data_IF_722822330212
#
_entry.id   IF_722822330212
#
_cell.length_a   1.000
_cell.length_b   1.000
_cell.length_c   1.000
_cell.angle_alpha   90.00
_cell.angle_beta   90.00
_cell.angle_gamma   90.00
#
_symmetry.space_group_name_H-M   'P 1'
#
loop_
_entity.id
_entity.type
_entity.pdbx_description
1 polymer ?
#
# COMPACT_ATOMS: atom_id res chain seq x y z
N UNK A 1 36.24 20.84 39.92
CA UNK A 1 34.84 19.68 40.40
C UNK A 1 33.11 19.49 39.74
N UNK A 2 33.28 20.86 39.40
CA UNK A 2 31.96 21.32 38.40
C UNK A 2 31.99 20.46 37.20
N UNK A 3 32.55 20.05 36.46
CA UNK A 3 32.79 19.24 35.34
C UNK A 3 32.32 18.20 35.24
N UNK A 4 33.10 17.40 36.82
CA UNK A 4 32.34 15.71 36.97
C UNK A 4 30.92 16.06 37.55
N UNK A 5 30.43 17.02 38.36
CA UNK A 5 29.48 17.23 38.79
C UNK A 5 28.32 17.14 37.25
N UNK A 6 28.38 17.78 36.34
CA UNK A 6 27.90 18.34 34.88
C UNK A 6 27.92 16.57 34.18
N UNK A 7 28.78 16.05 34.50
CA UNK A 7 28.66 14.88 33.50
C UNK A 7 28.22 13.62 34.39
N UNK A 8 27.82 13.72 35.73
CA UNK A 8 26.94 12.60 35.89
C UNK A 8 25.59 13.72 35.92
N UNK A 9 25.05 14.68 35.89
CA UNK A 9 23.75 14.88 35.71
C UNK A 9 23.04 15.11 34.42
N UNK A 10 24.25 14.80 33.19
CA UNK A 10 24.01 14.84 31.82
C UNK A 10 23.83 13.34 31.81
N UNK A 11 24.86 12.22 32.02
CA UNK A 11 24.33 10.52 32.26
C UNK A 11 23.37 10.38 32.59
N UNK A 12 22.54 10.48 33.94
CA UNK A 12 21.78 10.43 34.20
C UNK A 12 19.98 10.90 32.97
N UNK A 13 20.23 12.01 33.18
CA UNK A 13 19.56 12.71 32.35
C UNK A 13 19.39 11.64 30.43
N UNK A 14 20.09 11.34 30.13
CA UNK A 14 20.71 10.36 28.97
C UNK A 14 19.89 8.84 29.44
N UNK A 15 20.59 8.43 30.50
CA UNK A 15 19.64 7.28 31.35
C UNK A 15 18.01 6.94 31.13
N UNK A 16 17.76 8.44 31.50
CA UNK A 16 16.02 8.41 31.99
C UNK A 16 15.85 8.99 30.77
N UNK A 17 16.25 9.29 29.58
CA UNK A 17 15.62 9.53 27.76
C UNK A 17 15.92 8.25 27.27
N UNK A 18 16.73 7.23 27.20
CA UNK A 18 17.55 5.85 27.01
C UNK A 18 16.01 5.07 27.46
N UNK A 19 15.59 4.91 28.90
CA UNK A 19 14.23 4.15 29.20
C UNK A 19 13.32 4.67 28.92
N UNK A 20 13.27 5.61 29.07
CA UNK A 20 11.72 6.66 28.33
C UNK A 20 11.74 6.09 27.07
N UNK A 21 12.78 5.91 26.34
CA UNK A 21 12.89 5.73 24.59
C UNK A 21 11.95 4.24 24.29
N UNK A 22 12.88 3.37 25.31
CA UNK A 22 12.83 2.05 25.01
C UNK A 22 11.36 1.54 25.27
N UNK A 23 10.84 2.11 26.32
CA UNK A 23 9.36 2.02 26.42
C UNK A 23 8.33 2.41 25.27
N UNK A 24 8.58 3.55 25.06
CA UNK A 24 8.03 3.50 23.27
C UNK A 24 8.31 3.11 22.24
N UNK A 25 9.07 2.71 22.65
CA UNK A 25 10.00 1.63 20.90
C UNK A 25 9.05 0.29 21.24
N UNK A 26 8.92 -0.04 22.60
CA UNK A 26 7.80 -1.41 22.63
C UNK A 26 6.44 -0.73 22.06
N UNK A 27 6.16 0.01 22.88
CA UNK A 27 4.37 0.68 22.55
C UNK A 27 4.03 0.36 20.81
N UNK A 28 5.22 0.61 20.66
CA UNK A 28 4.88 0.93 18.78
C UNK A 28 5.29 -0.91 18.40
N UNK A 29 5.89 -2.11 18.99
CA UNK A 29 5.85 -3.13 18.76
C UNK A 29 5.28 -3.98 18.54
N UNK A 30 4.26 -3.96 16.73
CA UNK A 30 3.10 -4.83 17.29
C UNK A 30 3.32 -5.97 16.33
N UNK A 31 2.67 -6.88 16.36
CA UNK A 31 2.58 -8.20 15.82
C UNK A 31 1.43 -8.15 14.73
N UNK A 32 0.95 -8.89 13.78
CA UNK A 32 0.35 -8.91 12.73
C UNK A 32 0.49 -10.42 11.94
N UNK A 33 -1.03 -11.30 12.33
CA UNK A 33 -0.79 -12.46 11.23
C UNK A 33 -0.84 -12.15 9.82
N UNK A 34 -0.01 -12.54 9.24
CA UNK A 34 -0.89 -12.12 7.63
C UNK A 34 -0.50 -13.62 7.04
N UNK A 35 -1.91 -13.71 6.49
CA UNK A 35 -2.34 -15.00 5.38
C UNK A 35 -2.02 -14.02 4.27
N UNK A 36 -0.99 -14.45 3.09
CA UNK A 36 -1.12 -14.27 1.68
C UNK A 36 -1.62 -15.43 1.29
N UNK A 37 -2.55 -15.05 0.14
CA UNK A 37 -3.84 -15.90 -0.73
C UNK A 37 -3.11 -15.94 -2.23
N UNK A 38 -2.62 -17.35 -2.09
CA UNK A 38 -2.10 -17.17 -3.53
C UNK A 38 -2.74 -17.46 -5.04
N UNK A 39 -4.05 -17.71 -4.28
CA UNK A 39 -5.26 -18.38 -5.35
C UNK A 39 -5.61 -16.94 -6.25
N UNK A 40 -5.82 -16.79 -7.67
CA UNK A 40 -6.56 -16.04 -8.48
C UNK A 40 -8.11 -17.14 -8.36
N UNK A 41 -9.19 -16.28 -8.75
CA UNK A 41 -10.58 -17.12 -9.84
C UNK A 41 -11.10 -15.60 -10.17
N UNK A 42 -10.35 -15.64 -11.34
CA UNK A 42 -11.49 -14.91 -12.62
C UNK A 42 -12.71 -15.70 -12.84
N UNK A 43 -13.60 -15.63 -12.88
CA UNK A 43 -14.77 -16.35 -13.47
C UNK A 43 -14.70 -15.59 -15.29
N UNK A 44 -14.32 -16.25 -15.75
CA UNK A 44 -14.06 -16.03 -17.08
C UNK A 44 -15.36 -16.36 -17.97
N UNK A 45 -16.04 -15.54 -19.01
CA UNK A 45 -15.50 -14.84 -20.02
C UNK A 45 -15.78 -13.55 -19.70
N UNK A 46 -16.18 -12.44 -18.59
CA UNK A 46 -16.24 -11.31 -18.74
C UNK A 46 -15.47 -10.57 -18.27
N UNK A 47 -14.14 -10.90 -17.36
CA UNK A 47 -12.94 -10.17 -16.68
C UNK A 47 -13.26 -9.55 -15.63
N UNK A 48 -14.37 -10.63 -14.91
CA UNK A 48 -15.20 -10.04 -13.46
C UNK A 48 -14.63 -11.02 -12.48
N UNK A 49 -14.22 -10.58 -11.27
CA UNK A 49 -13.40 -11.47 -10.51
C UNK A 49 -13.24 -10.50 -8.78
N UNK A 50 -12.79 -11.59 -8.11
CA UNK A 50 -12.43 -10.78 -6.87
C UNK A 50 -11.03 -11.53 -6.34
N UNK A 51 -9.96 -10.70 -6.47
CA UNK A 51 -8.82 -10.95 -6.48
C UNK A 51 -8.29 -11.07 -4.74
N UNK A 52 -8.63 -11.61 -3.65
CA UNK A 52 -7.84 -11.66 -1.99
C UNK A 52 -6.33 -11.77 -2.65
N UNK A 53 -6.11 -11.07 -2.08
CA UNK A 53 -4.25 -10.76 -2.11
C UNK A 53 -3.84 -11.12 -0.25
N UNK A 54 -4.41 -10.78 0.43
CA UNK A 54 -4.10 -10.47 2.15
C UNK A 54 -5.28 -10.94 2.96
N UNK A 55 -5.00 -11.72 4.04
CA UNK A 55 -5.60 -11.55 4.76
C UNK A 55 -4.91 -10.97 6.33
N UNK A 56 -5.40 -10.26 7.26
CA UNK A 56 -4.74 -9.53 7.81
C UNK A 56 -5.28 -9.75 9.63
N UNK A 57 -5.03 -10.34 10.79
CA UNK A 57 -5.12 -10.37 11.90
C UNK A 57 -4.65 -9.80 12.84
N UNK A 58 -5.18 -9.01 13.59
CA UNK A 58 -4.48 -8.36 14.33
C UNK A 58 -5.55 -7.99 15.63
N UNK A 59 -4.51 -7.92 17.02
CA UNK A 59 -5.02 -7.91 18.29
C UNK A 59 -4.72 -6.41 18.92
N UNK A 60 -4.75 -5.69 18.14
CA UNK A 60 -4.73 -4.17 18.14
C UNK A 60 -5.45 -3.39 17.16
N UNK A 61 -5.85 -2.45 17.71
CA UNK A 61 -6.75 -1.16 16.65
C UNK A 61 -5.55 0.23 16.45
N UNK A 62 -4.72 0.78 15.72
CA UNK A 62 -4.70 2.42 15.69
C UNK A 62 -5.79 3.26 16.33
N UNK A 63 -5.12 3.90 17.26
CA UNK A 63 -5.54 4.76 18.09
C UNK A 63 -5.54 5.94 16.98
N UNK A 64 -6.85 6.50 16.68
CA UNK A 64 -7.60 6.61 15.46
C UNK A 64 -6.44 8.26 15.40
N UNK A 65 -7.04 8.81 14.29
CA UNK A 65 -6.17 10.42 14.32
C UNK A 65 -6.88 11.48 15.14
N UNK A 66 -6.63 11.08 16.91
CA UNK A 66 -7.13 11.96 17.61
C UNK A 66 -6.19 13.15 17.75
N UNK A 67 -6.58 14.00 16.86
CA UNK A 67 -5.71 15.45 16.28
C UNK A 67 -5.52 16.45 17.80
N UNK A 68 -6.40 15.63 18.57
CA UNK A 68 -6.14 15.95 20.15
C UNK A 68 -4.86 16.12 20.84
N UNK A 69 -3.92 15.08 20.15
CA UNK A 69 -2.93 15.01 20.69
C UNK A 69 -1.97 15.83 19.63
N UNK A 70 -2.24 16.33 19.09
CA UNK A 70 -1.42 17.22 18.22
C UNK A 70 -1.23 18.71 18.31
N UNK A 71 -2.63 18.87 19.12
CA UNK A 71 -2.84 20.61 19.40
C UNK A 71 -1.62 20.59 20.33
N UNK A 72 -1.07 19.98 21.14
CA UNK A 72 -0.12 20.11 21.90
C UNK A 72 0.80 20.39 21.51
N UNK A 73 1.66 19.48 20.49
CA UNK A 73 2.93 20.02 19.59
C UNK A 73 2.57 21.05 18.57
N UNK A 74 1.14 21.86 18.38
CA UNK A 74 1.01 22.40 16.83
C UNK A 74 2.29 23.77 17.13
N UNK A 75 2.66 24.21 18.64
CA UNK A 75 3.58 25.29 18.51
C UNK A 75 5.62 24.85 18.04
N UNK A 76 5.59 23.59 17.87
CA UNK A 76 6.43 22.73 17.34
C UNK A 76 6.79 22.87 16.41
N UNK A 77 5.55 22.35 15.57
CA UNK A 77 5.08 22.24 14.42
C UNK A 77 4.90 23.42 13.28
N UNK A 78 4.44 24.56 13.72
CA UNK A 78 4.41 26.00 13.26
C UNK A 78 6.12 26.40 13.14
N UNK A 79 6.65 26.11 14.04
CA UNK A 79 8.01 26.90 13.78
C UNK A 79 8.53 26.63 12.13
N UNK A 80 8.26 24.90 11.88
CA UNK A 80 8.42 25.07 10.39
C UNK A 80 8.17 26.12 9.38
N UNK A 81 6.85 26.59 9.68
CA UNK A 81 6.70 27.93 8.76
C UNK A 81 7.63 28.97 8.45
N UNK A 82 8.14 29.11 9.90
CA UNK A 82 9.48 30.32 10.30
C UNK A 82 10.56 29.94 9.75
N UNK A 83 10.70 28.69 9.21
CA UNK A 83 12.22 28.09 8.01
C UNK A 83 12.02 28.11 6.59
N UNK A 84 13.39 28.58 6.78
CA UNK A 84 13.61 28.69 4.64
C UNK A 84 12.97 27.02 4.27
N UNK A 85 12.32 27.49 3.11
CA UNK A 85 12.15 26.36 2.30
C UNK A 85 13.24 25.11 1.97
N UNK A 86 14.37 25.06 2.45
CA UNK A 86 15.14 24.53 2.02
C UNK A 86 15.32 23.30 3.10
N UNK A 87 14.64 24.04 4.52
CA UNK A 87 15.03 23.11 5.69
C UNK A 87 13.94 22.88 6.33
N UNK A 88 12.40 23.69 5.74
CA UNK A 88 11.16 23.41 6.50
C UNK A 88 10.97 21.97 6.20
N UNK A 89 10.93 21.36 5.23
CA UNK A 89 10.96 19.85 5.07
C UNK A 89 11.34 18.54 5.98
N UNK A 90 12.43 18.83 5.75
CA UNK A 90 13.49 18.30 6.69
C UNK A 90 13.20 18.34 8.14
N UNK A 91 13.07 19.48 8.78
CA UNK A 91 12.62 19.80 10.00
C UNK A 91 11.44 19.20 10.33
N UNK A 92 10.42 19.40 9.46
CA UNK A 92 8.86 18.53 10.30
C UNK A 92 8.76 17.19 9.70
N UNK A 93 9.48 17.19 8.63
CA UNK A 93 9.79 15.45 8.37
C UNK A 93 10.64 14.60 9.83
N UNK A 94 11.40 14.95 10.24
CA UNK A 94 12.30 15.55 11.55
C UNK A 94 11.30 15.18 13.22
N UNK A 95 10.50 16.31 13.60
CA UNK A 95 10.20 16.52 14.49
C UNK A 95 9.04 15.40 14.45
N UNK A 96 7.65 15.56 13.44
CA UNK A 96 6.56 14.56 12.91
C UNK A 96 6.82 13.42 13.29
N UNK A 97 8.50 13.09 13.02
CA UNK A 97 8.60 11.59 13.72
C UNK A 97 9.05 11.00 15.04
N UNK A 98 9.97 12.35 15.20
CA UNK A 98 10.25 12.36 16.90
C UNK A 98 8.85 12.02 17.80
N UNK A 99 7.65 13.56 17.52
CA UNK A 99 6.46 13.37 18.08
C UNK A 99 6.12 11.96 18.10
N UNK A 100 5.72 11.58 16.68
CA UNK A 100 5.29 9.96 16.12
C UNK A 100 5.58 9.17 17.58
N UNK A 101 7.28 8.91 17.36
CA UNK A 101 7.93 8.26 18.29
C UNK A 101 7.35 8.35 19.71
N UNK A 102 7.14 8.97 20.30
CA UNK A 102 6.43 9.53 21.84
C UNK A 102 5.43 9.27 21.69
N UNK A 103 4.40 9.01 20.59
CA UNK A 103 2.70 8.69 21.27
C UNK A 103 2.44 7.05 20.99
N UNK A 104 1.21 7.04 21.97
CA UNK A 104 1.36 5.44 22.17
C UNK A 104 -0.25 5.26 20.81
N UNK A 105 0.79 4.81 19.67
CA UNK A 105 -0.29 5.15 18.54
C UNK A 105 -1.55 3.89 18.53
N UNK A 106 -1.27 2.87 19.05
CA UNK A 106 -2.05 1.35 18.67
C UNK A 106 -2.53 1.22 20.46
N UNK A 107 -3.97 0.60 20.11
CA UNK A 107 -4.76 -0.10 21.69
C UNK A 107 -4.41 -1.21 21.64
N UNK A 108 -4.27 -2.28 22.12
CA UNK A 108 -4.60 -3.20 22.35
C UNK A 108 -6.38 -3.88 22.45
N UNK A 109 -6.88 -4.64 21.82
CA UNK A 109 -8.22 -5.29 21.51
C UNK A 109 -8.46 -5.74 23.01
N UNK A 110 -9.67 -5.82 23.45
CA UNK A 110 -10.29 -6.90 24.40
C UNK A 110 -9.48 -8.19 24.48
N UNK A 111 -9.75 -8.80 25.36
CA UNK A 111 -9.68 -10.56 25.41
C UNK A 111 -10.45 -11.19 24.46
N UNK A 112 -9.34 -12.03 23.98
CA UNK A 112 -10.23 -12.79 22.83
C UNK A 112 -11.21 -11.96 21.29
N UNK A 113 -10.88 -10.70 21.27
CA UNK A 113 -11.45 -10.11 20.61
C UNK A 113 -9.98 -9.87 19.16
N UNK A 114 -10.31 -9.43 17.91
CA UNK A 114 -9.28 -9.51 16.80
C UNK A 114 -10.34 -8.62 16.15
N UNK A 115 -9.22 -7.97 14.97
CA UNK A 115 -9.68 -7.25 14.16
C UNK A 115 -9.21 -8.36 13.01
N UNK A 116 -10.12 -8.05 12.04
CA UNK A 116 -9.70 -8.81 10.67
C UNK A 116 -9.63 -8.36 9.60
N UNK A 117 -8.53 -7.79 8.30
CA UNK A 117 -8.74 -6.69 7.38
C UNK A 117 -8.30 -8.15 6.27
N UNK A 118 -9.29 -7.71 4.94
CA UNK A 118 -9.25 -8.40 3.93
C UNK A 118 -9.04 -7.76 3.02
N UNK A 119 -7.91 -8.12 2.07
CA UNK A 119 -7.64 -6.76 0.98
C UNK A 119 -7.58 -7.25 -0.26
N UNK A 120 -7.44 -7.10 -1.03
CA UNK A 120 -7.67 -7.53 -2.41
C UNK A 120 -8.05 -6.49 -3.20
N UNK A 121 -8.50 -7.26 -5.03
CA UNK A 121 -8.78 -6.18 -6.02
C UNK A 121 -10.64 -6.36 -6.30
N UNK A 122 -11.17 -5.95 -6.98
CA UNK A 122 -12.47 -6.16 -7.61
C UNK A 122 -11.82 -5.65 -8.85
N UNK A 123 -12.15 -6.67 -9.64
CA UNK A 123 -11.76 -6.86 -11.20
C UNK A 123 -13.53 -6.13 -12.42
N UNK A 124 -13.42 -5.86 -12.96
CA UNK A 124 -14.86 -5.47 -14.07
C UNK A 124 -14.33 -5.33 -15.47
N UNK A 125 -14.75 -5.93 -16.13
CA UNK A 125 -14.48 -6.21 -17.73
C UNK A 125 -13.95 -4.95 -18.02
N UNK A 126 -14.26 -4.46 -18.62
CA UNK A 126 -13.91 -3.06 -19.91
C UNK A 126 -13.67 -1.62 -18.62
N UNK A 127 -12.10 -1.16 -19.28
CA UNK A 127 -11.78 0.71 -18.70
C UNK A 127 -13.31 1.15 -18.61
N UNK A 128 -13.47 2.37 -17.82
CA UNK A 128 -14.45 3.11 -17.63
C UNK A 128 -15.60 2.53 -17.56
N UNK A 129 -16.26 1.09 -16.61
CA UNK A 129 -17.30 0.82 -16.67
C UNK A 129 -17.18 0.71 -14.74
N UNK A 130 -16.40 0.96 -14.59
CA UNK A 130 -16.53 1.20 -12.74
C UNK A 130 -17.25 2.27 -12.22
N UNK A 131 -18.63 2.34 -12.05
CA UNK A 131 -19.06 3.54 -10.87
C UNK A 131 -18.73 3.07 -9.31
N UNK A 132 -18.53 3.67 -8.86
CA UNK A 132 -18.63 3.59 -7.34
C UNK A 132 -18.81 2.84 -6.13
N UNK A 133 -20.25 2.41 -7.06
CA UNK A 133 -21.05 1.14 -6.21
C UNK A 133 -21.33 0.04 -6.81
N UNK A 134 -20.54 -0.34 -7.91
CA UNK A 134 -20.73 -1.58 -8.73
C UNK A 134 -20.05 -2.51 -7.87
N UNK A 135 -19.94 -3.26 -6.56
CA UNK A 135 -19.56 -3.88 -6.18
C UNK A 135 -19.46 -5.28 -5.69
N UNK A 136 -19.53 -6.58 -6.36
CA UNK A 136 -20.10 -7.45 -5.39
C UNK A 136 -20.41 -7.85 -4.21
N UNK A 137 -20.80 -8.39 -3.65
CA UNK A 137 -20.96 -9.29 -2.23
C UNK A 137 -20.29 -9.77 -1.91
N UNK A 138 -18.99 -9.18 -0.97
CA UNK A 138 -18.16 -10.31 -0.99
C UNK A 138 -17.98 -10.78 0.38
N UNK A 139 -17.66 -12.33 0.82
CA UNK A 139 -17.80 -12.89 2.44
C UNK A 139 -16.97 -13.45 2.70
N UNK A 140 -16.16 -13.64 3.68
CA UNK A 140 -15.06 -14.50 3.72
C UNK A 140 -15.40 -15.17 5.10
N UNK A 141 -15.14 -16.35 5.21
CA UNK A 141 -15.32 -17.45 6.40
C UNK A 141 -14.12 -18.24 6.65
N UNK A 142 -13.66 -18.43 8.34
CA UNK A 142 -12.74 -19.23 8.74
C UNK A 142 -13.23 -20.32 9.05
N UNK A 143 -13.69 -21.57 7.98
CA UNK A 143 -14.32 -22.88 9.06
C UNK A 143 -16.10 -22.68 8.43
N UNK A 144 -16.83 -22.18 9.14
CA UNK A 144 -18.04 -21.78 9.08
C UNK A 144 -18.27 -20.88 9.64
N UNK A 145 -17.37 -19.88 10.76
CA UNK A 145 -17.68 -19.00 11.04
C UNK A 145 -17.28 -17.26 10.09
N UNK A 146 -18.05 -16.67 10.10
CA UNK A 146 -18.15 -15.49 9.36
C UNK A 146 -17.20 -14.29 9.66
N UNK A 147 -16.04 -14.09 8.87
CA UNK A 147 -15.08 -13.13 9.75
C UNK A 147 -15.26 -12.12 8.91
N UNK A 148 -16.15 -12.02 7.87
CA UNK A 148 -16.09 -10.24 7.43
C UNK A 148 -16.55 -10.40 6.06
N UNK A 149 -17.48 -9.38 5.68
CA UNK A 149 -18.23 -9.40 4.27
C UNK A 149 -19.14 -7.83 4.19
N UNK A 150 -19.53 -7.73 2.78
CA UNK A 150 -19.50 -6.28 2.98
C UNK A 150 -20.61 -5.68 3.56
N UNK A 151 -21.56 -6.36 4.63
CA UNK A 151 -21.69 -5.25 5.41
C UNK A 151 -20.85 -4.86 6.86
N UNK A 152 -19.85 -5.30 6.58
CA UNK A 152 -18.46 -4.72 7.50
C UNK A 152 -18.41 -3.38 6.74
N UNK A 153 -16.84 -2.96 7.74
CA UNK A 153 -16.16 -1.40 7.19
C UNK A 153 -15.53 -2.01 5.64
N UNK A 154 -16.49 -1.63 4.69
CA UNK A 154 -15.85 -1.60 3.09
C UNK A 154 -15.48 -0.30 2.73
N UNK A 155 -14.07 -0.11 2.07
CA UNK A 155 -13.35 0.68 1.75
C UNK A 155 -13.31 0.26 0.57
N UNK A 156 -13.69 1.57 -0.68
CA UNK A 156 -12.70 0.86 -1.87
C UNK A 156 -11.95 1.83 -2.64
N UNK A 157 -10.97 1.78 -3.24
CA UNK A 157 -10.59 2.99 -3.84
C UNK A 157 -10.41 2.50 -5.75
N UNK A 158 -10.32 3.13 -6.07
CA UNK A 158 -10.37 3.54 -7.94
C UNK A 158 -9.07 5.06 -8.34
N UNK A 159 -8.90 4.64 -9.79
CA UNK A 159 -7.87 5.44 -10.32
C UNK A 159 -8.57 5.96 -11.60
N UNK A 160 -9.15 7.09 -11.37
CA UNK A 160 -9.62 7.72 -13.16
C UNK A 160 -10.51 6.59 -13.18
N UNK A 161 -10.27 6.23 -14.54
CA UNK A 161 -11.39 4.97 -15.39
C UNK A 161 -10.48 3.53 -15.40
N UNK A 162 -10.33 3.52 -14.04
CA UNK A 162 -9.44 2.00 -13.61
C UNK A 162 -10.56 0.96 -14.03
N UNK A 163 -10.50 -0.25 -14.11
CA UNK A 163 -11.32 -0.94 -14.50
C UNK A 163 -11.37 -2.16 -13.25
N UNK A 164 -10.38 -1.80 -12.35
CA UNK A 164 -10.57 -2.32 -11.09
C UNK A 164 -10.27 -1.42 -9.60
N UNK A 165 -10.80 -2.14 -8.74
CA UNK A 165 -10.76 -1.75 -7.23
C UNK A 165 -9.94 -2.47 -6.61
N UNK A 166 -9.34 -1.37 -5.71
CA UNK A 166 -8.21 -2.10 -4.47
C UNK A 166 -9.52 -2.01 -3.14
N UNK A 167 -9.63 -3.31 -2.95
CA UNK A 167 -10.59 -2.63 -1.78
C UNK A 167 -10.53 -3.44 -0.46
N UNK A 168 -10.64 -2.80 0.65
CA UNK A 168 -10.51 -3.35 2.02
C UNK A 168 -11.42 -3.30 2.54
N UNK A 169 -12.13 -4.54 3.22
CA UNK A 169 -12.66 -4.75 4.26
C UNK A 169 -12.38 -5.73 5.47
N UNK A 170 -12.73 -5.23 6.10
CA UNK A 170 -12.73 -5.75 8.23
C UNK A 170 -13.76 -5.45 9.03
N UNK A 171 -13.58 -6.49 9.92
CA UNK A 171 -14.44 -6.07 10.87
C UNK A 171 -13.99 -6.97 12.60
N UNK A 172 -14.39 -6.47 13.62
CA UNK A 172 -13.99 -7.17 15.01
C UNK A 172 -14.76 -8.45 15.12
N UNK A 173 -13.43 -9.43 15.02
CA UNK A 173 -14.68 -11.03 15.92
C UNK A 173 -13.65 -11.30 16.86
N UNK A 174 -14.46 -12.47 17.64
CA UNK A 174 -14.37 -12.71 19.20
C UNK A 174 -14.10 -14.48 18.80
N UNK A 175 -14.17 -14.70 17.43
CA UNK A 175 -13.54 -15.96 16.85
C UNK A 175 -11.93 -16.11 16.51
N UNK A 176 -11.69 -17.71 16.61
CA UNK A 176 -10.28 -17.80 16.31
C UNK A 176 -10.24 -18.26 14.68
N UNK A 177 -9.55 -17.23 13.76
CA UNK A 177 -8.98 -17.58 12.74
C UNK A 177 -8.39 -18.50 12.72
N UNK A 178 -8.81 -19.59 11.39
CA UNK A 178 -8.54 -21.10 11.18
C UNK A 178 -7.44 -20.55 10.18
N UNK A 179 -6.25 -21.65 9.57
CA UNK A 179 -5.79 -21.77 8.12
C UNK A 179 -6.86 -21.77 7.14
N UNK A 180 -8.27 -22.68 6.96
CA UNK A 180 -8.58 -22.75 6.12
C UNK A 180 -9.97 -21.60 6.24
N UNK A 181 -9.66 -21.48 5.34
CA UNK A 181 -10.67 -19.78 4.74
C UNK A 181 -11.36 -20.56 3.36
N UNK A 182 -12.76 -19.79 3.83
CA UNK A 182 -13.55 -19.73 1.93
C UNK A 182 -14.02 -18.53 2.02
N UNK A 183 -13.78 -17.84 0.68
CA UNK A 183 -14.26 -16.95 -0.02
C UNK A 183 -15.01 -17.42 -0.64
N UNK A 184 -16.47 -15.97 -0.51
CA UNK A 184 -17.37 -16.12 -1.55
C UNK A 184 -17.84 -14.74 -1.78
N UNK A 185 -18.25 -14.71 -3.45
CA UNK A 185 -19.09 -13.08 -3.72
C UNK A 185 -19.92 -13.72 -4.73
N UNK A 186 -20.77 -12.63 -5.00
CA UNK A 186 -21.94 -12.37 -5.89
C UNK A 186 -22.06 -11.37 -6.32
N UNK A 187 -21.96 -11.02 -7.76
CA UNK A 187 -22.56 -9.59 -8.30
C UNK A 187 -24.32 -9.82 -8.48
N UNK A 188 -24.69 -8.72 -8.34
CA UNK A 188 -26.39 -8.50 -7.96
C UNK A 188 -27.26 -9.67 -8.38
N UNK A 189 -27.29 -10.35 -9.77
CA UNK A 189 -28.01 -11.24 -10.28
C UNK A 189 -27.21 -12.19 -10.63
N UNK A 190 -26.06 -12.65 -10.37
CA UNK A 190 -25.10 -13.69 -11.04
C UNK A 190 -25.10 -15.22 -10.07
N UNK A 191 -24.28 -15.72 -10.31
CA UNK A 191 -24.23 -17.04 -9.29
C UNK A 191 -23.24 -16.79 -8.35
N UNK A 192 -23.12 -17.60 -6.97
CA UNK A 192 -22.46 -16.90 -5.76
C UNK A 192 -20.94 -17.94 -6.26
N UNK A 193 -20.68 -17.38 -6.33
CA UNK A 193 -19.00 -18.00 -6.46
C UNK A 193 -18.34 -19.00 -5.06
N UNK A 194 -17.60 -19.62 -5.21
CA UNK A 194 -17.50 -20.13 -3.87
C UNK A 194 -15.57 -20.21 -4.05
N UNK A 195 -14.73 -20.05 -3.29
CA UNK A 195 -13.20 -20.51 -3.33
C UNK A 195 -12.54 -20.51 -2.02
N UNK A 196 -12.50 -22.09 -2.01
CA UNK A 196 -11.02 -22.64 -0.87
C UNK A 196 -9.99 -21.82 -1.27
N UNK A 197 -9.75 -21.50 -0.10
CA UNK A 197 -8.09 -21.01 0.10
C UNK A 197 -7.06 -22.04 0.80
N UNK A 198 -6.78 -22.69 0.08
CA UNK A 198 -6.14 -24.46 0.55
C UNK A 198 -4.76 -24.14 0.31
N UNK A 199 -4.20 -24.40 1.55
CA UNK A 199 -2.38 -24.26 1.56
C UNK A 199 -1.63 -22.90 1.84
N UNK A 200 -2.43 -22.57 2.64
CA UNK A 200 -1.74 -20.87 2.45
C UNK A 200 -1.90 -21.05 4.32
N UNK A 201 -0.85 -20.42 4.95
CA UNK A 201 -1.02 -20.47 6.82
C UNK A 201 -0.82 -18.87 6.88
N UNK A 202 -1.06 -18.63 8.23
CA UNK A 202 -0.71 -17.69 8.67
C UNK A 202 0.49 -17.32 9.14
N UNK A 203 1.60 -16.02 8.77
CA UNK A 203 2.54 -15.89 8.93
C UNK A 203 2.99 -14.88 10.43
N UNK A 204 3.94 -14.94 11.02
CA UNK A 204 3.69 -13.76 12.20
C UNK A 204 4.75 -12.29 11.38
N UNK A 205 4.09 -11.11 11.07
CA UNK A 205 5.10 -10.03 11.21
C UNK A 205 4.97 -9.28 11.78
N UNK A 206 6.19 -9.26 12.85
CA UNK A 206 6.50 -8.05 13.67
C UNK A 206 7.09 -6.55 13.12
N UNK A 207 5.88 -5.80 13.38
CA UNK A 207 6.40 -4.78 13.33
C UNK A 207 6.99 -3.42 14.57
N UNK A 208 7.36 -2.23 13.95
CA UNK A 208 8.12 -1.57 15.34
C UNK A 208 8.15 -0.16 14.72
N UNK A 209 8.68 0.61 15.40
CA UNK A 209 8.74 2.39 14.93
C UNK A 209 9.32 2.39 13.71
N UNK A 210 10.98 1.34 13.64
CA UNK A 210 11.59 1.66 12.20
C UNK A 210 11.12 0.64 11.04
N UNK A 211 10.23 -0.18 11.24
CA UNK A 211 9.79 -1.14 10.26
C UNK A 211 8.32 -1.16 10.53
N UNK A 212 7.65 -0.12 10.46
CA UNK A 212 6.21 0.30 10.55
C UNK A 212 5.20 -0.97 9.69
N UNK A 213 3.76 -1.28 10.08
CA UNK A 213 3.37 -1.48 9.25
C UNK A 213 3.02 -1.02 7.94
N UNK A 214 2.68 -1.17 6.86
CA UNK A 214 3.20 -0.73 5.35
C UNK A 214 1.49 0.18 5.60
N UNK A 215 1.94 1.34 5.53
CA UNK A 215 0.48 2.37 5.05
C UNK A 215 -0.67 2.17 4.07
N UNK A 216 -1.88 1.90 5.00
CA UNK A 216 -2.84 1.68 3.89
C UNK A 216 -2.08 1.53 2.39
N UNK A 217 -3.04 0.70 1.49
CA UNK A 217 -2.59 0.51 -0.25
C UNK A 217 -0.91 0.77 -0.41
N UNK A 218 -0.51 1.23 -0.06
CA UNK A 218 0.77 1.91 -0.54
C UNK A 218 1.76 0.92 -1.56
N UNK A 219 1.75 -0.57 -0.58
CA UNK A 219 2.67 -1.51 -2.02
C UNK A 219 1.38 -2.23 -2.69
N UNK A 220 0.19 -1.88 -2.56
CA UNK A 220 -0.96 -2.32 -3.71
C UNK A 220 -1.04 -1.74 -4.89
N UNK A 221 -0.54 -0.37 -4.81
CA UNK A 221 -1.15 0.17 -6.22
C UNK A 221 0.35 0.27 -7.07
N UNK A 222 -0.14 -0.20 -8.38
CA UNK A 222 1.10 -0.56 -9.18
C UNK A 222 1.60 0.81 -9.88
N UNK A 223 0.51 2.04 -10.00
CA UNK A 223 1.22 3.21 -10.27
C UNK A 223 2.15 3.79 -9.26
N UNK A 224 2.47 3.72 -8.23
CA UNK A 224 3.66 4.05 -7.46
C UNK A 224 4.99 3.45 -7.84
N UNK A 225 4.41 1.84 -8.13
CA UNK A 225 6.33 1.50 -9.11
C UNK A 225 6.48 1.65 -10.56
N UNK A 226 5.41 2.05 -11.30
CA UNK A 226 5.48 3.07 -12.39
C UNK A 226 6.64 4.25 -12.28
N UNK A 227 5.60 5.18 -11.07
CA UNK A 227 6.55 6.30 -10.66
C UNK A 227 8.16 5.90 -10.46
N UNK A 228 7.97 5.05 -9.13
CA UNK A 228 9.67 4.30 -9.45
C UNK A 228 11.03 4.27 -10.16
N UNK A 229 9.76 3.63 -11.00
CA UNK A 229 10.69 3.56 -12.39
C UNK A 229 10.90 5.16 -13.10
N UNK A 230 10.61 5.35 -13.63
CA UNK A 230 10.34 6.74 -14.39
C UNK A 230 11.63 7.81 -13.43
N UNK A 231 11.31 7.79 -11.78
CA UNK A 231 12.64 8.66 -11.31
C UNK A 231 13.69 8.10 -10.94
N UNK A 232 13.70 7.01 -11.00
CA UNK A 232 15.09 5.82 -10.67
C UNK A 232 15.73 5.81 -11.39
N UNK A 233 14.90 5.71 -12.84
CA UNK A 233 15.80 5.59 -13.90
C UNK A 233 16.47 7.23 -14.48
N UNK A 234 15.89 8.20 -14.36
CA UNK A 234 16.08 9.32 -14.83
C UNK A 234 16.93 10.24 -14.05
N UNK A 235 17.29 9.75 -12.65
CA UNK A 235 18.45 10.00 -11.52
C UNK A 235 19.58 8.99 -12.35
N UNK A 236 19.57 8.34 -13.08
CA UNK A 236 20.91 7.77 -13.46
C UNK A 236 21.07 6.19 -12.82
N UNK A 237 19.87 5.86 -12.27
CA UNK A 237 20.32 4.83 -11.29
C UNK A 237 19.89 3.69 -11.42
N UNK A 238 20.36 2.80 -12.86
CA UNK A 238 19.93 2.55 -13.52
C UNK A 238 19.85 0.97 -12.89
N UNK A 239 20.75 0.55 -11.98
CA UNK A 239 21.10 -1.24 -11.37
C UNK A 239 20.19 -0.75 -10.59
N UNK A 240 19.19 0.23 -9.42
CA UNK A 240 18.09 0.06 -8.43
C UNK A 240 16.43 -0.14 -9.08
N UNK A 241 16.84 0.45 -10.80
CA UNK A 241 15.95 0.44 -11.31
C UNK A 241 15.69 -1.18 -12.09
N UNK A 242 17.14 -1.96 -12.03
CA UNK A 242 16.75 -3.51 -12.54
C UNK A 242 15.96 -4.55 -11.50
N UNK A 243 16.68 -3.88 -9.56
CA UNK A 243 15.56 -5.20 -9.03
C UNK A 243 14.20 -4.84 -8.96
N UNK A 244 13.63 -3.41 -9.75
CA UNK A 244 11.81 -3.38 -9.84
C UNK A 244 11.74 -4.06 -11.11
N UNK A 245 12.34 -4.72 -11.84
CA UNK A 245 11.60 -5.43 -13.01
C UNK A 245 11.85 -6.83 -12.60
N UNK A 246 10.94 -8.08 -13.28
CA UNK A 246 10.58 -9.28 -12.59
C UNK A 246 11.86 -10.15 -13.33
N UNK A 247 12.49 -10.89 -11.99
CA UNK A 247 13.10 -11.99 -12.58
C UNK A 247 13.28 -13.01 -13.65
N UNK A 248 12.18 -12.68 -14.28
CA UNK A 248 11.74 -13.60 -15.38
C UNK A 248 11.69 -12.61 -16.71
N UNK A 249 11.83 -11.13 -16.50
CA UNK A 249 12.10 -11.05 -17.69
C UNK A 249 13.83 -11.10 -18.12
N UNK A 250 13.71 -12.21 -19.29
CA UNK A 250 15.12 -11.72 -20.18
C UNK A 250 15.84 -10.62 -20.48
N UNK A 251 14.77 -9.75 -21.16
CA UNK A 251 15.33 -8.65 -21.79
C UNK A 251 14.50 -7.41 -21.49
N UNK A 252 15.61 -6.64 -20.94
CA UNK A 252 13.92 -5.56 -20.56
C UNK A 252 14.43 -4.30 -21.63
N UNK A 253 13.51 -3.68 -21.67
CA UNK A 253 13.13 -3.10 -23.41
C UNK A 253 13.68 -1.10 -22.87
N UNK A 254 15.33 -0.75 -22.31
CA UNK A 254 15.80 0.53 -21.93
C UNK A 254 15.37 1.69 -22.55
N UNK A 255 15.26 1.16 -23.65
CA UNK A 255 15.54 2.37 -24.77
C UNK A 255 14.40 2.98 -24.89
N UNK A 256 13.02 2.26 -24.85
CA UNK A 256 11.37 3.02 -24.65
C UNK A 256 11.63 3.82 -23.46
N UNK A 257 12.80 4.11 -22.33
CA UNK A 257 12.51 4.79 -21.42
C UNK A 257 13.92 5.57 -21.29
N UNK A 258 14.93 5.81 -22.36
CA UNK A 258 15.78 6.47 -22.55
C UNK A 258 15.36 8.23 -22.17
N UNK A 259 14.38 8.69 -22.92
CA UNK A 259 13.81 9.87 -22.85
C UNK A 259 13.35 10.60 -21.71
N UNK A 260 13.87 9.88 -20.46
CA UNK A 260 13.23 10.25 -19.05
C UNK A 260 14.63 11.22 -18.84
N UNK A 261 15.73 10.44 -19.14
CA UNK A 261 17.04 11.08 -18.91
C UNK A 261 16.94 12.48 -19.76
N UNK A 262 16.32 12.66 -20.30
CA UNK A 262 16.24 14.05 -21.17
C UNK A 262 15.61 15.34 -21.05
N UNK A 263 14.47 15.48 -20.45
CA UNK A 263 13.36 16.19 -21.02
C UNK A 263 13.18 16.37 -19.55
N UNK A 264 12.54 17.49 -19.24
CA UNK A 264 11.80 18.30 -17.82
C UNK A 264 10.38 17.86 -17.82
N UNK A 265 10.08 16.84 -18.48
CA UNK A 265 8.38 16.50 -18.56
C UNK A 265 8.19 15.59 -17.25
N UNK A 266 7.31 16.51 -16.55
CA UNK A 266 6.85 15.37 -15.51
C UNK A 266 5.46 14.65 -15.89
N UNK A 267 5.09 13.91 -15.22
CA UNK A 267 4.05 12.27 -15.40
C UNK A 267 2.81 13.80 -14.44
N UNK A 268 2.51 13.79 -15.70
CA UNK A 268 0.93 14.88 -15.64
C UNK A 268 -0.29 14.05 -14.87
N UNK A 269 -0.28 12.67 -15.47
CA UNK A 269 -1.48 11.89 -14.79
C UNK A 269 -0.81 10.14 -15.34
N UNK A 270 -1.31 9.50 -14.16
CA UNK A 270 -1.29 8.34 -14.36
C UNK A 270 -2.63 7.48 -14.05
N UNK A 271 -2.92 6.58 -14.85
CA UNK A 271 -3.99 5.63 -14.86
C UNK A 271 -3.71 4.03 -14.37
N UNK A 272 -4.05 3.17 -13.34
CA UNK A 272 -3.70 1.72 -13.46
C UNK A 272 -5.19 0.97 -14.45
N UNK A 273 -4.56 -0.38 -14.81
CA UNK A 273 -5.90 -1.28 -15.64
C UNK A 273 -5.84 -2.48 -15.11
N UNK A 274 -6.36 -3.17 -15.00
CA UNK A 274 -6.07 -4.68 -15.35
C UNK A 274 -5.80 -5.09 -17.09
N UNK A 275 -4.77 -5.77 -17.18
CA UNK A 275 -4.76 -5.88 -18.91
C UNK A 275 -5.01 -7.31 -18.90
N UNK A 276 -4.61 -8.51 -17.70
CA UNK A 276 -4.80 -10.06 -18.01
C UNK A 276 -3.98 -10.74 -18.70
N UNK A 277 -3.60 -11.07 -19.59
CA UNK A 277 -2.68 -12.20 -19.82
C UNK A 277 -1.81 -11.10 -20.77
N UNK A 278 -0.57 -10.81 -20.67
CA UNK A 278 0.76 -10.28 -21.80
C UNK A 278 2.17 -11.12 -21.42
N UNK A 279 3.07 -11.43 -22.50
CA UNK A 279 3.71 -11.84 -22.85
C UNK A 279 4.49 -13.06 -21.93
N UNK A 280 3.38 -14.10 -21.82
CA UNK A 280 3.60 -15.44 -21.00
C UNK A 280 3.16 -15.21 -19.50
N UNK A 281 2.95 -13.98 -19.27
CA UNK A 281 2.66 -13.55 -17.94
C UNK A 281 1.64 -13.42 -17.77
N UNK A 282 0.79 -14.05 -16.46
CA UNK A 282 -0.59 -13.94 -16.31
C UNK A 282 -0.96 -12.82 -15.36
N UNK A 283 -1.85 -12.72 -15.14
CA UNK A 283 -2.25 -10.89 -14.42
C UNK A 283 -1.80 -9.79 -14.45
N UNK A 284 -1.67 -9.44 -15.67
CA UNK A 284 -0.85 -8.32 -16.18
C UNK A 284 -1.18 -6.92 -15.57
N UNK A 285 -0.94 -6.51 -15.04
CA UNK A 285 -1.53 -4.61 -14.56
C UNK A 285 -1.15 -3.54 -15.67
N UNK A 286 -1.58 -3.06 -16.54
CA UNK A 286 -0.63 -1.85 -16.86
C UNK A 286 -0.75 -0.32 -16.12
N UNK A 287 0.12 0.59 -16.06
CA UNK A 287 -0.29 1.80 -15.69
C UNK A 287 0.39 2.22 -16.66
N UNK A 288 -0.84 3.40 -17.49
CA UNK A 288 -0.94 4.33 -18.50
C UNK A 288 -0.15 6.12 -17.75
N UNK A 289 1.04 6.47 -18.18
CA UNK A 289 1.24 7.56 -18.08
C UNK A 289 1.29 8.49 -18.83
N UNK A 290 0.76 9.66 -18.62
CA UNK A 290 0.82 10.79 -19.40
C UNK A 290 1.33 11.84 -19.09
N UNK A 291 2.60 12.54 -20.33
CA UNK A 291 3.56 13.37 -19.50
C UNK A 291 3.31 14.78 -20.58
N UNK A 292 3.11 15.52 -19.93
CA UNK A 292 3.24 16.97 -20.47
C UNK A 292 4.58 18.14 -20.09
N UNK A 293 4.88 19.06 -20.62
CA UNK A 293 5.83 20.10 -20.05
C UNK A 293 5.22 21.09 -19.34
N UNK A 294 3.87 21.22 -19.24
CA UNK A 294 3.35 22.34 -18.53
C UNK A 294 1.72 21.79 -18.94
N UNK A 295 0.86 22.41 -18.25
CA UNK A 295 -0.75 21.95 -17.96
C UNK A 295 -1.16 22.93 -18.97
N UNK A 296 -1.02 23.36 -20.14
CA UNK A 296 -1.05 23.81 -21.14
C UNK A 296 -1.35 22.84 -22.28
N UNK A 297 0.02 22.13 -22.54
CA UNK A 297 0.43 21.01 -23.21
C UNK A 297 -0.57 19.86 -23.18
N UNK A 298 -1.16 19.80 -21.83
CA UNK A 298 -2.26 18.51 -21.36
C UNK A 298 -3.00 18.73 -22.09
N UNK A 299 -3.77 19.72 -21.58
CA UNK A 299 -5.33 20.59 -22.20
C UNK A 299 -4.85 20.65 -23.30
N UNK A 300 -4.14 21.14 -24.14
CA UNK A 300 -4.29 21.01 -25.98
C UNK A 300 -4.42 19.46 -26.44
N UNK A 301 -3.94 18.75 -25.30
CA UNK A 301 -3.67 16.85 -26.40
C UNK A 301 -2.38 16.70 -26.57
N UNK A 302 -1.20 17.49 -26.39
CA UNK A 302 0.28 17.22 -27.02
C UNK A 302 0.74 16.75 -26.06
N UNK A 303 -0.05 15.98 -24.98
CA UNK A 303 0.46 15.09 -23.80
C UNK A 303 1.47 13.90 -24.57
N UNK A 304 2.22 13.34 -24.33
CA UNK A 304 3.05 11.88 -24.38
C UNK A 304 2.62 11.17 -23.45
N UNK A 305 1.92 9.61 -24.07
CA UNK A 305 1.40 8.48 -23.67
C UNK A 305 2.78 7.22 -23.54
N UNK A 306 3.24 6.96 -22.45
CA UNK A 306 3.79 5.59 -22.03
C UNK A 306 2.90 4.67 -20.97
N UNK A 307 2.50 3.14 -21.46
CA UNK A 307 2.36 2.11 -20.80
C UNK A 307 3.48 1.30 -20.29
N UNK A 308 3.55 1.40 -18.53
CA UNK A 308 4.15 0.38 -18.24
C UNK A 308 3.51 -1.07 -17.51
N UNK A 309 3.81 -2.03 -17.90
CA UNK A 309 3.16 -3.25 -17.65
C UNK A 309 4.10 -3.76 -16.21
N UNK A 310 3.16 -4.29 -15.24
CA UNK A 310 3.61 -5.03 -14.20
C UNK A 310 2.42 -5.98 -13.80
N UNK A 311 3.19 -6.87 -12.79
CA UNK A 311 3.09 -8.29 -12.25
C UNK A 311 2.93 -8.34 -10.90
N UNK A 312 2.18 -8.38 -9.84
CA UNK A 312 2.12 -8.63 -8.38
C UNK A 312 3.16 -10.01 -8.08
N UNK A 313 4.17 -9.79 -7.58
CA UNK A 313 4.95 -10.45 -7.43
C UNK A 313 4.81 -11.13 -5.80
N UNK A 314 5.49 -12.25 -4.78
CA UNK A 314 5.36 -12.31 -3.50
C UNK A 314 5.92 -11.02 -2.18
N UNK A 315 7.03 -10.63 -3.08
CA UNK A 315 7.69 -9.29 -2.71
C UNK A 315 7.31 -7.93 -3.37
N UNK A 316 5.77 -7.70 -4.20
CA UNK A 316 5.01 -6.33 -4.69
C UNK A 316 5.87 -6.57 -6.09
N UNK A 317 4.73 -5.24 -6.64
CA UNK A 317 4.54 -4.95 -7.59
C UNK A 317 6.44 -5.31 -8.81
N UNK A 318 6.20 -6.04 -9.60
CA UNK A 318 7.85 -6.25 -10.64
C UNK A 318 7.08 -5.33 -12.36
N UNK A 319 8.04 -4.97 -12.26
CA UNK A 319 7.77 -4.75 -13.89
C UNK A 319 7.80 -5.90 -14.97
N UNK A 320 7.07 -5.91 -15.77
CA UNK A 320 7.36 -7.04 -16.56
C UNK A 320 7.71 -6.41 -18.23
N UNK A 321 7.67 -5.31 -18.61
CA UNK A 321 7.51 -4.56 -19.86
C UNK A 321 7.43 -2.87 -20.00
N UNK A 322 7.64 -2.06 -21.15
CA UNK A 322 7.22 -1.07 -21.11
C UNK A 322 7.00 -0.21 -22.71
N UNK A 323 5.97 0.18 -23.31
CA UNK A 323 5.43 0.37 -23.97
C UNK A 323 6.70 1.61 -24.86
N UNK A 324 6.86 1.67 -26.86
CA UNK A 324 7.34 2.86 -26.82
C UNK A 324 6.50 4.18 -26.24
N UNK A 325 7.81 5.26 -26.13
CA UNK A 325 7.17 6.66 -26.04
C UNK A 325 6.33 7.00 -27.11
N UNK A 326 4.51 7.65 -27.45
CA UNK A 326 4.15 8.21 -27.90
C UNK A 326 3.74 9.10 -27.99
#
# INVERSE_FOLDING_TARGET
MLRKRWGKVLLGLLTIWLVISVYFYFQHRVMVQVMKVPAWSLDDPANQGVLVKEIKVYRWEPQGDNFDSYDRWWPVLEFANKLPRSIRRKYSDFVGSVLYFYTDPYHKLEDGARRVEIIGYILQGAPGGLENFNHPAIRVYSGEDLIAGVSSEFGAQHSGDSNFLLFEMGDKIYSSVKDSIKLTWQWDNGPTVTKSIINSRFEIKTYSFFNRPPRRYSNLRPVRKAYELINVYGAGKKEMVTSLVSTKVSEFPWHYIDWVKQQENYVSYAEANYYGKYKGFENVFTVDLSFARNAQEMDAGKGYEQKVFLVDEDDGWKIVDVSPYK
#
